data_IF_695213253321
#
_entry.id   IF_695213253321
#
_cell.length_a   1.000
_cell.length_b   1.000
_cell.length_c   1.000
_cell.angle_alpha   90.00
_cell.angle_beta   90.00
_cell.angle_gamma   90.00
#
_symmetry.space_group_name_H-M   'P 1'
#
loop_
_entity.id
_entity.type
_entity.pdbx_description
1 polymer ?
#
# COMPACT_ATOMS: atom_id res chain seq x y z
N UNK A 1 25.87 4.63 -13.05
CA UNK A 1 24.65 3.53 -13.22
C UNK A 1 26.23 2.80 -13.53
N UNK A 2 25.82 1.19 -13.66
CA UNK A 2 27.07 0.42 -14.11
C UNK A 2 25.78 -0.57 -15.30
N UNK A 3 25.56 -0.75 -16.39
CA UNK A 3 24.99 -1.14 -17.43
C UNK A 3 25.94 -2.15 -17.76
N UNK A 4 25.56 -3.60 -17.83
CA UNK A 4 26.02 -4.75 -17.69
C UNK A 4 25.47 -5.07 -18.84
N UNK A 5 26.16 -4.79 -19.93
CA UNK A 5 25.59 -5.53 -21.19
C UNK A 5 26.02 -7.13 -21.53
N UNK A 6 24.75 -7.73 -21.60
CA UNK A 6 24.85 -8.94 -22.16
C UNK A 6 25.77 -9.35 -23.57
N UNK A 7 25.59 -8.97 -24.50
CA UNK A 7 25.99 -8.57 -25.47
C UNK A 7 27.57 -8.66 -25.39
N UNK A 8 27.91 -8.41 -24.65
CA UNK A 8 29.61 -8.54 -24.24
C UNK A 8 29.96 -10.28 -23.65
N UNK A 9 29.15 -11.13 -23.43
CA UNK A 9 28.49 -12.65 -22.98
C UNK A 9 28.36 -13.37 -23.77
N UNK A 10 27.80 -12.64 -24.87
CA UNK A 10 27.09 -13.02 -26.28
C UNK A 10 28.79 -13.48 -27.26
N UNK A 11 29.40 -12.14 -27.61
CA UNK A 11 29.95 -11.80 -27.99
C UNK A 11 31.78 -12.80 -28.16
N UNK A 12 31.87 -12.67 -26.55
CA UNK A 12 33.06 -13.63 -26.26
C UNK A 12 32.78 -14.96 -26.08
N UNK A 13 31.41 -15.38 -26.07
CA UNK A 13 31.23 -16.66 -26.88
C UNK A 13 31.24 -17.13 -27.92
N UNK A 14 30.79 -16.14 -28.52
CA UNK A 14 30.67 -16.44 -30.54
C UNK A 14 31.80 -16.70 -31.02
N UNK A 15 33.10 -15.62 -30.49
CA UNK A 15 34.20 -16.11 -31.34
C UNK A 15 35.06 -17.29 -30.53
N UNK A 16 34.92 -17.60 -29.36
CA UNK A 16 35.66 -18.84 -28.64
C UNK A 16 35.05 -20.04 -29.50
N UNK A 17 33.68 -20.01 -29.78
CA UNK A 17 32.98 -21.40 -30.42
C UNK A 17 33.19 -21.20 -32.16
N UNK A 18 33.54 -20.17 -32.67
CA UNK A 18 33.89 -19.86 -33.96
C UNK A 18 35.62 -20.27 -33.98
N UNK A 19 36.20 -19.97 -33.56
CA UNK A 19 37.95 -20.02 -33.28
C UNK A 19 37.79 -22.02 -33.24
N UNK A 20 37.04 -22.50 -32.47
CA UNK A 20 37.52 -23.68 -32.25
C UNK A 20 36.75 -24.68 -33.30
N UNK A 21 35.74 -23.90 -34.03
CA UNK A 21 35.24 -25.00 -35.01
C UNK A 21 35.73 -24.14 -36.11
N UNK A 22 37.24 -23.44 -36.44
CA UNK A 22 37.93 -22.65 -37.52
C UNK A 22 37.06 -22.16 -38.08
N UNK A 23 35.99 -21.46 -37.96
CA UNK A 23 34.84 -20.74 -38.43
C UNK A 23 35.57 -19.02 -38.72
N UNK A 24 36.84 -18.71 -37.93
CA UNK A 24 37.83 -17.45 -38.04
C UNK A 24 36.93 -16.70 -37.47
N UNK A 25 36.64 -15.23 -37.55
CA UNK A 25 36.44 -14.26 -36.85
C UNK A 25 34.54 -14.65 -36.90
N UNK A 26 34.29 -14.37 -35.70
CA UNK A 26 32.78 -14.18 -35.48
C UNK A 26 31.84 -13.17 -35.01
N UNK A 27 30.85 -12.85 -35.65
CA UNK A 27 29.56 -12.04 -35.42
C UNK A 27 28.40 -12.32 -34.83
N UNK A 28 27.61 -11.60 -34.00
CA UNK A 28 26.13 -12.00 -33.39
C UNK A 28 25.13 -11.75 -34.35
N UNK A 29 24.07 -12.13 -34.37
CA UNK A 29 22.57 -11.66 -34.58
C UNK A 29 21.96 -11.90 -33.63
N UNK A 30 21.27 -10.87 -32.78
CA UNK A 30 20.11 -11.20 -31.85
C UNK A 30 18.92 -11.75 -33.59
N UNK A 31 18.63 -11.66 -34.61
CA UNK A 31 17.48 -11.80 -35.15
C UNK A 31 18.21 -12.12 -37.04
N UNK A 32 18.00 -13.23 -36.73
CA UNK A 32 18.53 -14.18 -38.60
C UNK A 32 17.26 -14.03 -39.70
N UNK A 33 17.42 -13.47 -40.50
CA UNK A 33 16.67 -13.49 -41.60
C UNK A 33 16.25 -15.20 -42.19
N UNK A 34 15.06 -14.78 -42.11
CA UNK A 34 14.23 -16.46 -41.88
C UNK A 34 14.03 -17.24 -40.99
N UNK A 35 14.79 -17.03 -39.94
CA UNK A 35 14.66 -17.57 -38.50
C UNK A 35 14.17 -16.71 -37.26
N UNK A 36 12.79 -15.79 -37.83
CA UNK A 36 12.50 -14.83 -37.04
C UNK A 36 11.97 -15.49 -35.87
N UNK A 37 11.29 -16.34 -35.88
CA UNK A 37 10.71 -17.17 -34.82
C UNK A 37 11.70 -17.82 -33.79
N UNK A 38 12.93 -17.72 -34.38
CA UNK A 38 13.86 -18.02 -32.65
C UNK A 38 15.05 -16.81 -32.39
N UNK A 39 14.36 -15.52 -32.70
CA UNK A 39 14.92 -14.46 -32.72
C UNK A 39 15.40 -14.77 -30.83
N UNK A 40 16.13 -14.19 -30.58
CA UNK A 40 16.35 -13.41 -29.09
C UNK A 40 15.65 -12.62 -28.55
N UNK A 41 14.58 -12.86 -27.78
CA UNK A 41 13.09 -12.43 -27.13
C UNK A 41 13.49 -12.00 -25.66
N UNK A 42 12.95 -10.71 -25.21
CA UNK A 42 12.47 -10.45 -23.69
C UNK A 42 10.75 -10.53 -24.03
N UNK A 43 10.37 -11.41 -22.69
CA UNK A 43 8.99 -11.80 -22.60
C UNK A 43 8.17 -11.59 -21.77
N UNK A 44 6.72 -11.37 -21.85
CA UNK A 44 6.47 -10.86 -20.37
C UNK A 44 5.42 -12.07 -20.18
N UNK A 45 5.07 -12.22 -18.56
CA UNK A 45 5.13 -11.09 -17.29
C UNK A 45 6.71 -10.46 -17.16
N UNK A 46 6.40 -8.96 -16.93
CA UNK A 46 7.72 -8.18 -16.11
C UNK A 46 7.40 -8.83 -14.67
N UNK A 47 8.17 -8.84 -13.99
CA UNK A 47 7.44 -9.01 -12.20
C UNK A 47 8.61 -7.91 -11.72
N UNK A 48 8.04 -6.80 -11.15
CA UNK A 48 8.48 -6.08 -10.44
C UNK A 48 8.18 -6.33 -8.50
N UNK A 49 9.35 -6.17 -7.97
CA UNK A 49 9.73 -6.59 -6.70
C UNK A 49 10.61 -5.43 -5.99
N UNK A 50 9.56 -5.12 -4.98
CA UNK A 50 10.36 -3.90 -3.67
C UNK A 50 10.63 -4.93 -2.72
N UNK A 51 11.91 -4.21 -2.10
CA UNK A 51 12.77 -4.52 -1.09
C UNK A 51 11.80 -3.96 0.05
N UNK A 52 12.58 -4.29 1.11
CA UNK A 52 12.15 -3.52 2.07
C UNK A 52 12.06 -2.25 2.47
N UNK A 53 11.06 -1.69 3.87
CA UNK A 53 10.57 -0.35 3.55
C UNK A 53 11.58 0.13 4.73
N UNK A 54 11.77 1.27 4.20
CA UNK A 54 12.75 2.54 5.44
C UNK A 54 11.95 3.57 5.11
N UNK A 55 11.62 4.13 6.50
CA UNK A 55 10.57 5.10 6.53
C UNK A 55 10.69 6.25 7.60
N UNK A 56 11.04 7.40 7.07
CA UNK A 56 11.50 8.31 8.28
C UNK A 56 10.12 9.37 7.83
N UNK A 57 10.21 10.03 9.32
CA UNK A 57 8.56 10.88 9.72
C UNK A 57 9.08 11.46 10.36
N UNK A 58 8.50 12.90 9.54
CA UNK A 58 8.47 14.09 10.38
C UNK A 58 7.13 14.57 10.64
N UNK A 59 7.04 15.84 11.56
CA UNK A 59 5.62 16.66 11.48
C UNK A 59 5.88 18.22 10.67
N UNK A 60 5.16 18.74 9.47
CA UNK A 60 5.73 19.73 8.75
C UNK A 60 4.63 21.02 9.06
N UNK A 61 5.10 21.75 9.20
CA UNK A 61 3.87 22.86 9.22
C UNK A 61 3.86 23.21 7.83
N UNK A 62 2.03 23.85 7.62
CA UNK A 62 1.25 23.96 6.22
C UNK A 62 1.36 25.39 6.11
N UNK A 63 0.23 25.94 6.90
CA UNK A 63 -0.65 27.18 6.98
C UNK A 63 -0.92 27.91 8.48
N UNK A 64 -0.75 28.87 8.63
CA UNK A 64 -0.86 29.58 10.06
C UNK A 64 -1.88 30.24 10.21
N UNK A 65 -2.72 30.91 10.89
CA UNK A 65 -3.34 32.03 11.00
C UNK A 65 -3.07 32.21 12.61
N UNK A 66 -3.80 33.30 13.11
CA UNK A 66 -3.91 34.41 13.83
C UNK A 66 -5.32 34.79 13.96
N UNK A 67 -6.41 34.53 15.52
CA UNK A 67 -7.11 35.37 15.69
C UNK A 67 -6.86 35.88 17.14
N UNK A 68 -7.76 36.87 17.33
CA UNK A 68 -7.47 37.91 18.46
C UNK A 68 -8.71 38.09 18.89
N UNK A 69 -9.41 37.71 20.35
CA UNK A 69 -10.08 38.15 21.36
C UNK A 69 -10.05 38.99 21.95
N UNK A 70 -9.63 40.40 21.94
CA UNK A 70 -9.42 42.08 22.74
C UNK A 70 -10.69 41.95 23.43
N UNK A 71 -11.90 40.74 23.98
CA UNK A 71 -12.76 41.59 24.60
C UNK A 71 -12.90 40.62 26.13
N UNK A 72 -13.70 41.03 26.90
CA UNK A 72 -13.74 40.47 28.48
C UNK A 72 -14.94 39.17 28.32
N UNK A 73 -15.47 38.77 27.25
CA UNK A 73 -16.18 37.50 27.11
C UNK A 73 -15.85 36.62 25.89
N UNK A 74 -15.82 35.41 26.42
CA UNK A 74 -15.84 34.34 25.16
C UNK A 74 -16.56 34.74 24.02
N UNK A 75 -15.51 33.90 22.66
CA UNK A 75 -15.97 33.71 21.18
C UNK A 75 -15.87 32.63 20.73
N UNK A 76 -16.95 32.07 20.35
CA UNK A 76 -17.26 31.13 19.63
C UNK A 76 -16.16 31.78 18.06
N UNK A 77 -15.60 30.61 17.64
CA UNK A 77 -14.79 31.23 15.99
C UNK A 77 -14.61 29.79 15.41
N UNK A 78 -14.02 29.82 14.09
CA UNK A 78 -13.69 28.59 13.35
C UNK A 78 -12.34 29.16 12.36
N UNK A 79 -11.19 28.09 13.76
CA UNK A 79 -9.84 27.79 12.86
C UNK A 79 -10.29 27.36 11.46
N UNK A 80 -10.19 28.30 10.19
CA UNK A 80 -10.04 27.79 9.13
C UNK A 80 -8.81 27.96 8.47
N UNK A 81 -7.81 26.68 8.08
CA UNK A 81 -6.82 26.42 7.56
C UNK A 81 -6.46 25.64 6.33
N UNK A 82 -5.90 26.07 5.30
CA UNK A 82 -6.20 25.21 4.04
C UNK A 82 -4.39 25.28 3.27
N UNK A 83 -3.98 24.49 2.69
CA UNK A 83 -2.50 24.14 2.05
C UNK A 83 -2.66 23.02 1.31
N UNK A 84 -2.23 23.33 -0.13
CA UNK A 84 -1.26 22.35 -0.92
C UNK A 84 -0.24 21.71 -0.32
N UNK A 85 -0.12 20.75 -0.79
CA UNK A 85 1.51 19.77 0.11
C UNK A 85 1.72 19.21 -1.56
N UNK A 86 2.90 18.60 -2.43
CA UNK A 86 3.45 18.16 -3.23
C UNK A 86 3.50 16.76 -2.76
N UNK A 87 3.25 15.43 -3.12
CA UNK A 87 3.02 14.16 -3.30
C UNK A 87 3.96 13.44 -4.21
N UNK A 88 4.97 12.71 -4.05
CA UNK A 88 5.81 12.90 -5.15
C UNK A 88 5.97 11.03 -4.92
N UNK A 89 6.44 10.26 -6.26
CA UNK A 89 7.07 9.03 -6.04
C UNK A 89 8.33 8.97 -7.24
N UNK A 90 9.88 8.65 -7.01
CA UNK A 90 10.75 8.77 -7.66
C UNK A 90 11.23 7.14 -7.96
N UNK A 91 11.95 6.94 -8.74
CA UNK A 91 12.29 5.69 -9.59
C UNK A 91 13.43 6.04 -10.25
N UNK A 92 14.83 4.79 -9.93
CA UNK A 92 15.70 4.92 -10.90
C UNK A 92 16.33 4.02 -10.98
N UNK A 93 16.56 3.52 -12.35
CA UNK A 93 17.77 2.18 -12.35
C UNK A 93 19.11 2.35 -12.20
N UNK A 94 19.69 1.66 -11.15
CA UNK A 94 20.98 1.52 -10.17
C UNK A 94 21.76 0.47 -10.88
N UNK A 95 21.21 -0.52 -11.52
CA UNK A 95 22.44 -2.00 -12.56
C UNK A 95 21.19 -1.97 -13.52
N UNK A 96 21.28 -2.20 -14.66
CA UNK A 96 20.64 -2.75 -15.48
C UNK A 96 21.26 -3.81 -16.53
N UNK A 97 20.79 -4.82 -16.71
CA UNK A 97 21.50 -5.85 -18.25
C UNK A 97 19.61 -5.80 -19.52
N UNK A 98 20.80 -5.38 -20.31
CA UNK A 98 19.83 -5.07 -21.35
C UNK A 98 20.09 -5.93 -22.32
N UNK A 99 19.47 -6.42 -23.46
CA UNK A 99 19.82 -7.14 -24.91
C UNK A 99 20.32 -5.91 -26.30
N UNK A 100 19.63 -4.71 -26.41
CA UNK A 100 19.98 -4.00 -27.34
C UNK A 100 20.02 -2.74 -26.83
N UNK A 101 20.72 -2.10 -25.28
CA UNK A 101 20.33 -0.75 -25.02
C UNK A 101 19.57 -0.54 -24.30
N UNK A 102 18.95 1.50 -24.65
CA UNK A 102 17.74 1.94 -23.66
C UNK A 102 16.59 1.89 -24.23
N UNK A 103 15.99 0.90 -23.55
CA UNK A 103 14.38 0.79 -23.72
C UNK A 103 13.69 1.12 -22.65
N UNK A 104 12.05 1.55 -22.87
CA UNK A 104 10.95 1.13 -21.45
C UNK A 104 10.70 0.08 -21.33
N UNK A 105 10.96 0.18 -20.04
CA UNK A 105 9.88 -1.09 -19.13
C UNK A 105 8.98 0.21 -18.56
N UNK A 106 8.19 -0.74 -18.40
CA UNK A 106 7.07 -0.66 -17.12
C UNK A 106 6.98 -1.44 -15.88
N UNK A 107 7.26 -0.56 -15.14
CA UNK A 107 7.74 -1.23 -13.54
C UNK A 107 6.40 -0.62 -12.95
N UNK A 108 5.92 -1.63 -12.02
CA UNK A 108 4.77 -1.63 -11.61
C UNK A 108 4.74 -0.69 -9.95
N UNK A 109 3.93 0.22 -9.98
CA UNK A 109 3.80 0.79 -8.38
C UNK A 109 4.05 -0.63 -7.44
N UNK A 110 4.24 0.03 -6.51
CA UNK A 110 4.50 -0.54 -4.76
C UNK A 110 2.74 -0.59 -4.32
N UNK A 111 2.16 -1.30 -3.78
CA UNK A 111 0.71 -1.98 -3.66
C UNK A 111 0.22 -1.61 -2.32
N UNK A 112 1.43 -1.19 -1.57
CA UNK A 112 1.57 -0.76 -0.13
C UNK A 112 1.54 0.81 0.13
N UNK A 113 1.86 1.46 -0.77
CA UNK A 113 1.98 2.83 -1.08
C UNK A 113 0.95 3.65 -1.98
N UNK A 114 0.13 4.99 -1.36
CA UNK A 114 -0.77 4.88 -2.40
C UNK A 114 -0.36 6.63 -2.33
N UNK A 115 0.01 7.07 -3.75
CA UNK A 115 0.50 8.29 -4.30
C UNK A 115 -0.88 9.11 -4.92
N UNK A 116 -1.20 10.14 -4.45
CA UNK A 116 -2.38 10.89 -4.78
C UNK A 116 -2.84 11.15 -6.95
N UNK A 117 -1.48 11.45 -7.27
CA UNK A 117 -1.36 11.79 -8.97
C UNK A 117 -1.48 10.18 -9.51
N UNK A 118 -1.03 9.18 -8.82
CA UNK A 118 -0.95 7.87 -9.03
C UNK A 118 -1.97 6.67 -9.23
N UNK A 119 -2.40 6.87 -8.08
CA UNK A 119 -3.35 5.78 -7.06
C UNK A 119 -2.72 4.68 -6.88
N UNK A 120 -3.39 3.50 -6.95
CA UNK A 120 -2.49 2.38 -6.94
C UNK A 120 -2.78 1.25 -8.57
N UNK A 121 -1.94 0.50 -8.35
CA UNK A 121 -1.31 -0.37 -9.19
C UNK A 121 -1.39 -0.02 -10.90
N UNK A 122 -0.64 1.26 -10.37
CA UNK A 122 -0.72 1.82 -11.80
C UNK A 122 1.14 1.47 -12.27
N UNK A 123 1.23 1.60 -13.62
CA UNK A 123 2.40 0.83 -14.29
C UNK A 123 3.69 2.40 -14.78
N UNK A 124 4.47 2.40 -14.42
CA UNK A 124 5.35 3.66 -14.27
C UNK A 124 6.43 3.42 -15.47
N UNK A 125 6.41 3.86 -16.70
CA UNK A 125 7.28 3.44 -18.31
C UNK A 125 8.54 4.32 -17.80
N UNK A 126 9.74 3.24 -17.69
CA UNK A 126 10.73 4.72 -17.32
C UNK A 126 11.98 3.50 -18.24
N UNK A 127 12.74 4.74 -18.70
CA UNK A 127 14.23 4.47 -19.64
C UNK A 127 14.80 3.71 -18.98
N UNK A 128 15.50 2.26 -19.20
CA UNK A 128 16.77 1.67 -18.60
C UNK A 128 18.10 2.65 -18.00
N UNK A 129 18.31 3.45 -19.31
CA UNK A 129 19.65 4.04 -19.17
C UNK A 129 18.86 5.77 -18.75
N UNK A 130 20.09 5.61 -17.61
CA UNK A 130 20.08 7.21 -16.94
C UNK A 130 19.02 8.31 -16.84
N UNK A 131 17.72 7.64 -16.76
CA UNK A 131 16.51 8.36 -16.19
C UNK A 131 16.02 7.94 -14.95
N UNK A 132 16.45 9.22 -14.04
CA UNK A 132 15.42 8.81 -12.80
C UNK A 132 13.63 9.75 -12.83
N UNK A 133 12.43 9.00 -12.92
CA UNK A 133 11.64 9.10 -13.35
C UNK A 133 10.98 9.50 -12.08
N UNK A 134 10.27 10.83 -11.92
CA UNK A 134 9.30 11.28 -11.02
C UNK A 134 8.02 11.32 -11.63
N UNK A 135 6.68 10.62 -10.60
CA UNK A 135 5.96 11.26 -10.67
C UNK A 135 5.14 11.87 -9.47
N UNK A 136 4.57 13.06 -9.55
CA UNK A 136 4.39 13.87 -8.63
C UNK A 136 2.65 14.44 -8.43
N UNK A 137 1.68 15.13 -7.58
CA UNK A 137 0.89 15.68 -7.52
C UNK A 137 -0.12 16.47 -6.30
N UNK A 138 -0.64 17.27 -6.38
CA UNK A 138 -1.17 18.38 -5.04
C UNK A 138 -1.89 17.19 -4.56
N UNK A 139 -1.96 17.23 -2.97
CA UNK A 139 -2.89 16.95 -2.25
C UNK A 139 -2.93 18.23 -1.20
N UNK A 140 -4.62 18.53 -1.29
CA UNK A 140 -4.65 19.73 -0.55
C UNK A 140 -5.38 19.23 0.96
N UNK A 141 -5.17 19.87 1.78
CA UNK A 141 -4.74 19.42 3.39
C UNK A 141 -5.90 20.36 3.80
N UNK A 142 -7.41 20.66 4.52
CA UNK A 142 -8.30 21.88 4.91
C UNK A 142 -8.67 21.01 6.19
N UNK A 143 -8.70 22.49 6.62
CA UNK A 143 -9.58 21.94 8.75
C UNK A 143 -10.37 23.41 8.27
N UNK A 144 -11.40 23.17 9.03
CA UNK A 144 -12.40 24.17 9.43
C UNK A 144 -13.24 23.48 11.02
N UNK A 145 -12.64 24.13 11.96
CA UNK A 145 -12.54 23.52 13.27
C UNK A 145 -13.36 24.66 14.01
N UNK A 146 -14.23 24.37 14.67
CA UNK A 146 -15.22 25.05 16.19
C UNK A 146 -13.77 25.72 17.10
N UNK A 147 -13.82 26.58 17.80
CA UNK A 147 -12.74 27.04 18.74
C UNK A 147 -13.39 28.08 19.26
N UNK A 148 -13.07 27.64 21.47
CA UNK A 148 -13.99 28.74 21.92
C UNK A 148 -12.51 29.44 22.07
N UNK A 149 -12.71 31.05 21.91
CA UNK A 149 -11.57 32.09 22.34
C UNK A 149 -11.80 32.72 23.74
N UNK A 150 -10.99 32.45 24.70
CA UNK A 150 -11.43 32.76 25.57
C UNK A 150 -11.10 34.13 25.83
N UNK A 151 -11.78 35.10 26.58
CA UNK A 151 -11.81 36.66 27.12
C UNK A 151 -10.11 36.69 26.79
N UNK A 152 -9.81 38.67 26.11
CA UNK A 152 -8.11 38.76 26.40
C UNK A 152 -7.38 37.95 25.81
N UNK A 153 -7.47 37.34 24.94
CA UNK A 153 -6.22 36.08 24.57
C UNK A 153 -5.89 36.40 22.58
N UNK A 154 -4.75 36.11 22.52
CA UNK A 154 -4.28 36.08 20.90
C UNK A 154 -3.78 34.58 20.45
N UNK A 155 -4.80 33.97 19.51
CA UNK A 155 -4.62 32.25 19.37
C UNK A 155 -4.07 32.25 18.09
N UNK A 156 -2.72 31.80 18.18
CA UNK A 156 -1.99 31.35 16.74
C UNK A 156 -1.98 29.92 16.66
N UNK A 157 -3.08 29.67 15.73
CA UNK A 157 -3.06 28.14 15.20
C UNK A 157 -2.36 27.99 13.59
N UNK A 158 -1.57 26.78 13.84
CA UNK A 158 -1.14 26.20 12.51
C UNK A 158 -1.19 24.81 11.97
N UNK A 159 -1.73 24.35 11.34
CA UNK A 159 -2.08 23.20 10.54
C UNK A 159 -0.55 22.67 10.41
N UNK A 160 -0.62 21.47 10.58
CA UNK A 160 0.47 20.41 10.55
C UNK A 160 0.14 19.23 9.77
N UNK A 161 1.06 18.52 9.16
CA UNK A 161 0.73 17.18 8.65
C UNK A 161 1.86 16.13 9.17
N UNK A 162 1.75 15.25 9.45
CA UNK A 162 2.84 14.16 9.38
C UNK A 162 3.66 13.53 8.34
N UNK A 163 4.80 14.06 7.83
CA UNK A 163 5.46 13.98 6.11
C UNK A 163 6.51 12.33 6.56
N UNK A 164 6.18 11.67 5.60
CA UNK A 164 6.44 10.44 5.36
C UNK A 164 7.08 9.86 4.58
N UNK A 165 8.98 10.07 4.63
CA UNK A 165 9.69 9.86 3.45
C UNK A 165 9.58 8.56 3.34
N UNK A 166 9.72 7.76 2.49
CA UNK A 166 9.99 6.64 2.38
C UNK A 166 10.81 6.05 0.97
N UNK A 167 11.47 4.88 1.39
CA UNK A 167 13.03 4.58 0.77
C UNK A 167 12.88 2.71 0.58
N UNK A 168 12.63 2.18 -0.74
CA UNK A 168 13.06 1.15 -0.91
C UNK A 168 13.84 0.65 -2.20
N UNK A 169 14.44 -0.47 -2.22
CA UNK A 169 15.56 -0.92 -3.39
C UNK A 169 13.90 -1.92 -3.90
N UNK A 170 13.94 -1.56 -5.52
CA UNK A 170 13.56 -2.75 -6.12
C UNK A 170 14.19 -3.24 -7.51
N UNK A 171 13.68 -4.20 -7.92
CA UNK A 171 14.13 -5.03 -8.81
C UNK A 171 12.97 -5.47 -9.79
N UNK A 172 13.73 -5.59 -11.21
CA UNK A 172 12.61 -6.08 -12.17
C UNK A 172 12.72 -7.07 -13.09
N UNK A 173 12.30 -8.50 -12.77
CA UNK A 173 12.96 -9.48 -13.33
C UNK A 173 12.01 -10.22 -14.83
N UNK A 174 12.64 -10.41 -16.18
CA UNK A 174 12.42 -10.08 -17.48
C UNK A 174 13.02 -11.54 -17.91
N UNK A 175 11.80 -12.27 -18.79
CA UNK A 175 12.30 -13.91 -19.56
C UNK A 175 13.28 -13.41 -20.34
N UNK A 176 13.82 -13.93 -20.43
CA UNK A 176 14.74 -14.03 -22.02
C UNK A 176 15.02 -15.44 -22.19
N UNK A 177 14.77 -15.21 -23.68
CA UNK A 177 14.23 -16.79 -24.67
C UNK A 177 15.12 -16.63 -25.90
N UNK A 178 15.35 -17.65 -26.60
CA UNK A 178 15.39 -17.71 -28.29
C UNK A 178 16.68 -18.25 -28.37
N UNK A 179 17.68 -17.95 -29.42
CA UNK A 179 18.54 -18.01 -30.03
C UNK A 179 19.50 -16.85 -30.46
N UNK A 180 21.19 -17.65 -30.31
CA UNK A 180 21.63 -16.44 -30.92
C UNK A 180 22.65 -16.87 -32.32
N UNK A 181 22.36 -16.03 -32.89
CA UNK A 181 22.70 -16.23 -34.32
C UNK A 181 24.47 -16.23 -34.38
N UNK A 182 25.24 -17.22 -34.55
CA UNK A 182 26.88 -16.53 -34.74
C UNK A 182 26.58 -17.33 -36.60
N UNK A 183 27.65 -15.60 -37.13
CA UNK A 183 27.84 -15.79 -38.34
C UNK A 183 29.46 -15.54 -38.32
N UNK A 184 29.97 -16.76 -38.91
CA UNK A 184 31.60 -17.00 -38.94
C UNK A 184 32.24 -16.64 -40.38
N UNK A 185 33.68 -16.29 -40.61
CA UNK A 185 34.01 -15.82 -41.75
C UNK A 185 34.33 -16.90 -42.47
N UNK A 186 34.61 -18.21 -42.00
CA UNK A 186 34.48 -19.48 -42.59
C UNK A 186 33.41 -20.29 -42.57
N UNK A 187 33.43 -21.20 -43.75
CA UNK A 187 31.83 -22.18 -43.15
C UNK A 187 32.80 -23.47 -42.40
N UNK A 188 31.88 -23.34 -40.94
CA UNK A 188 31.69 -24.80 -40.00
C UNK A 188 30.52 -25.54 -40.66
N UNK A 189 31.01 -26.67 -41.14
CA UNK A 189 29.98 -27.51 -41.47
C UNK A 189 29.21 -27.20 -42.45
N UNK A 190 30.18 -26.60 -43.37
CA UNK A 190 29.22 -26.23 -45.22
C UNK A 190 28.32 -25.05 -45.02
N UNK A 191 27.78 -24.52 -43.37
CA UNK A 191 27.36 -22.95 -43.33
C UNK A 191 28.31 -21.71 -42.67
N UNK A 192 28.27 -20.72 -43.15
CA UNK A 192 28.75 -19.46 -42.29
C UNK A 192 27.27 -19.12 -41.27
N UNK A 193 26.65 -19.98 -41.20
CA UNK A 193 25.53 -19.32 -39.65
C UNK A 193 25.38 -20.43 -38.82
N UNK A 194 24.88 -19.88 -37.78
CA UNK A 194 24.99 -21.33 -36.52
C UNK A 194 23.80 -20.61 -35.63
N UNK A 195 22.90 -21.54 -35.23
CA UNK A 195 22.11 -21.36 -34.35
C UNK A 195 22.54 -21.39 -32.70
N UNK A 196 22.53 -20.72 -31.78
CA UNK A 196 23.07 -21.40 -30.43
C UNK A 196 22.08 -21.27 -29.44
N UNK A 197 21.12 -22.18 -28.53
CA UNK A 197 20.25 -21.78 -27.87
C UNK A 197 21.11 -20.93 -26.72
N UNK A 198 20.57 -19.58 -26.42
CA UNK A 198 21.08 -18.60 -24.71
C UNK A 198 20.99 -19.60 -23.52
N UNK A 199 20.09 -20.08 -23.29
CA UNK A 199 20.16 -20.53 -21.91
C UNK A 199 21.25 -21.78 -21.73
N UNK A 200 21.57 -22.24 -22.83
CA UNK A 200 22.94 -23.19 -22.71
C UNK A 200 24.62 -21.93 -22.30
N UNK A 201 24.05 -21.42 -23.27
CA UNK A 201 25.45 -20.41 -23.28
C UNK A 201 25.38 -19.86 -21.93
N UNK A 202 24.40 -19.32 -21.16
CA UNK A 202 24.24 -18.68 -20.16
C UNK A 202 24.48 -19.55 -19.16
N UNK A 203 23.79 -20.59 -18.94
CA UNK A 203 24.38 -21.39 -18.10
C UNK A 203 26.16 -21.69 -17.80
N UNK A 204 27.19 -21.53 -18.74
CA UNK A 204 28.33 -21.48 -18.93
C UNK A 204 29.11 -20.54 -18.56
N UNK A 205 28.41 -19.70 -18.49
CA UNK A 205 28.80 -17.87 -18.51
C UNK A 205 28.03 -17.17 -17.05
N UNK A 206 28.26 -16.87 -16.22
CA UNK A 206 28.16 -16.08 -15.07
C UNK A 206 27.85 -14.83 -15.34
N UNK A 207 26.53 -14.29 -14.92
CA UNK A 207 26.61 -12.86 -15.16
C UNK A 207 25.77 -12.19 -14.02
N UNK A 208 26.11 -11.27 -13.25
CA UNK A 208 25.26 -11.04 -11.45
C UNK A 208 23.64 -10.34 -11.75
N UNK A 209 23.38 -10.04 -12.59
CA UNK A 209 21.91 -9.57 -13.23
C UNK A 209 21.56 -11.14 -14.03
N UNK A 210 21.59 -11.91 -14.27
CA UNK A 210 21.15 -13.12 -14.75
C UNK A 210 21.13 -14.28 -13.96
N UNK A 211 19.97 -14.77 -14.16
CA UNK A 211 19.81 -15.92 -13.36
C UNK A 211 19.42 -17.03 -14.18
N UNK A 212 19.99 -18.35 -14.66
CA UNK A 212 19.78 -19.39 -15.66
C UNK A 212 19.05 -20.58 -14.21
N UNK A 213 17.75 -20.58 -14.71
CA UNK A 213 16.55 -21.82 -13.92
C UNK A 213 16.31 -23.11 -15.16
N UNK A 214 16.37 -23.84 -14.24
CA UNK A 214 15.12 -25.26 -15.05
C UNK A 214 14.08 -24.72 -16.25
N UNK A 215 13.59 -23.71 -15.54
CA UNK A 215 12.39 -23.08 -16.85
C UNK A 215 12.66 -22.06 -17.80
N UNK A 216 14.10 -21.52 -17.92
CA UNK A 216 14.49 -20.49 -18.82
C UNK A 216 15.74 -19.58 -18.14
N UNK A 217 15.76 -18.54 -18.56
CA UNK A 217 17.00 -17.42 -18.08
C UNK A 217 16.33 -16.20 -18.08
N UNK A 218 16.64 -15.76 -16.73
CA UNK A 218 15.58 -14.40 -16.10
C UNK A 218 17.01 -13.34 -16.36
N UNK A 219 16.45 -12.23 -16.79
CA UNK A 219 17.29 -11.13 -16.70
C UNK A 219 16.96 -9.97 -15.33
N UNK A 220 17.58 -9.98 -14.33
CA UNK A 220 17.01 -8.74 -13.16
C UNK A 220 17.85 -7.71 -13.52
N UNK A 221 16.75 -6.25 -13.37
CA UNK A 221 17.61 -4.73 -13.62
C UNK A 221 16.96 -4.38 -12.05
N UNK A 222 17.89 -3.54 -11.42
CA UNK A 222 17.27 -3.54 -10.14
C UNK A 222 17.82 -1.72 -10.28
N UNK A 223 16.95 -1.01 -9.05
CA UNK A 223 16.71 0.27 -9.23
C UNK A 223 16.52 0.45 -7.40
N UNK A 224 16.46 2.00 -7.20
CA UNK A 224 15.85 2.63 -6.29
C UNK A 224 14.71 3.43 -6.34
N UNK A 225 13.61 3.29 -5.49
CA UNK A 225 12.25 3.85 -5.62
C UNK A 225 12.84 4.56 -3.77
N UNK A 226 11.80 6.09 -3.94
CA UNK A 226 11.98 6.91 -3.35
C UNK A 226 10.53 7.48 -3.22
N UNK A 227 9.57 7.56 -2.11
CA UNK A 227 8.60 8.37 -2.24
C UNK A 227 8.15 9.19 -1.04
N UNK A 228 7.48 10.74 -1.52
CA UNK A 228 7.21 11.21 -0.30
C UNK A 228 5.56 12.01 -0.26
N UNK A 229 5.03 11.59 1.09
CA UNK A 229 3.72 11.02 1.27
C UNK A 229 3.50 12.03 2.80
N UNK A 230 2.12 11.97 2.61
CA UNK A 230 1.65 13.34 3.91
C UNK A 230 0.78 11.93 4.69
N UNK A 231 0.40 12.26 5.59
CA UNK A 231 -0.67 11.41 6.80
C UNK A 231 -0.75 12.57 8.00
N UNK A 232 -1.86 11.66 8.29
CA UNK A 232 -2.43 12.55 9.63
C UNK A 232 -2.66 14.25 9.44
N UNK A 233 -3.59 14.93 9.02
CA UNK A 233 -3.30 16.39 9.61
C UNK A 233 -3.91 16.74 11.86
N UNK A 234 -3.41 17.99 12.22
CA UNK A 234 -3.61 18.19 13.22
C UNK A 234 -3.54 20.03 13.21
N UNK A 235 -3.62 20.65 13.90
CA UNK A 235 -3.37 22.04 14.71
C UNK A 235 -2.54 21.97 15.66
N UNK A 236 -1.56 22.74 15.83
CA UNK A 236 -0.88 23.54 16.91
C UNK A 236 -1.72 24.45 17.54
N UNK A 237 -1.94 24.91 18.55
CA UNK A 237 -2.26 25.97 19.06
C UNK A 237 -1.67 26.72 20.04
N UNK A 238 -1.54 27.66 19.92
CA UNK A 238 -0.46 28.69 20.46
C UNK A 238 -1.16 29.84 21.37
N UNK A 239 -1.73 29.94 22.54
CA UNK A 239 -2.39 31.22 22.92
C UNK A 239 -1.62 32.20 23.71
N UNK A 240 -1.51 33.47 23.81
CA UNK A 240 -1.12 34.02 24.09
C UNK A 240 -2.14 35.42 25.23
N UNK A 241 -1.35 35.52 26.38
CA UNK A 241 -2.67 36.20 27.20
C UNK A 241 -2.48 37.48 26.92
N UNK A 242 -3.63 38.70 26.88
CA UNK A 242 -2.85 40.15 26.19
C UNK A 242 -2.54 40.75 27.18
N UNK A 243 -2.84 40.50 28.72
CA UNK A 243 -2.72 41.11 29.70
C UNK A 243 -1.65 41.09 30.50
N UNK A 244 -0.85 39.19 30.29
CA UNK A 244 -0.49 39.19 31.02
C UNK A 244 0.54 37.92 29.75
N UNK A 245 1.72 39.14 28.85
CA UNK A 245 2.14 38.24 27.40
C UNK A 245 3.53 37.19 28.17
N UNK A 246 3.60 36.99 29.07
CA UNK A 246 4.41 35.98 30.05
C UNK A 246 3.73 35.14 29.92
N UNK A 247 2.79 34.64 29.98
CA UNK A 247 1.67 33.20 30.05
C UNK A 247 1.28 33.18 29.02
N UNK A 248 1.99 31.65 28.61
CA UNK A 248 1.33 31.07 26.92
C UNK A 248 0.62 29.55 27.41
N UNK A 249 0.05 29.21 26.98
CA UNK A 249 -0.55 28.03 26.51
C UNK A 249 0.15 27.22 25.41
N UNK A 250 0.25 25.95 24.82
CA UNK A 250 0.40 25.27 23.61
C UNK A 250 -0.16 23.98 23.73
N UNK A 251 -0.82 23.23 23.10
CA UNK A 251 -1.46 22.35 22.66
C UNK A 251 -1.95 21.74 21.22
N UNK A 252 -1.79 20.38 21.08
CA UNK A 252 -2.49 19.98 19.34
C UNK A 252 -3.45 18.81 19.83
N UNK A 253 -4.41 19.71 18.53
CA UNK A 253 -5.85 18.97 18.36
C UNK A 253 -5.64 17.98 17.44
N UNK A 254 -5.71 17.00 17.70
CA UNK A 254 -5.30 15.73 16.84
C UNK A 254 -6.92 15.59 16.04
N UNK A 255 -6.80 14.96 14.62
CA UNK A 255 -8.01 14.73 14.26
C UNK A 255 -9.25 16.18 14.30
N UNK A 256 -8.84 17.05 13.99
CA UNK A 256 -9.44 18.67 13.95
C UNK A 256 -10.71 18.16 12.42
N UNK A 257 -11.81 18.74 13.30
CA UNK A 257 -12.61 18.82 12.16
C UNK A 257 -12.63 19.34 10.61
N UNK A 258 -12.90 18.84 9.80
CA UNK A 258 -12.58 19.65 7.95
C UNK A 258 -14.20 20.19 7.55
N UNK A 259 -13.80 20.97 7.13
CA UNK A 259 -14.87 21.31 5.94
C UNK A 259 -15.14 20.74 5.02
N UNK A 260 -16.97 20.14 5.21
CA UNK A 260 -17.57 18.86 4.25
C UNK A 260 -17.29 19.25 2.74
N UNK A 261 -16.65 20.04 2.24
CA UNK A 261 -16.31 20.01 1.04
C UNK A 261 -15.05 19.27 0.10
N UNK A 262 -15.80 17.87 0.23
CA UNK A 262 -14.21 17.05 -0.32
C UNK A 262 -14.44 17.38 -1.44
N UNK A 263 -13.62 17.20 -2.40
CA UNK A 263 -13.06 17.08 -3.90
C UNK A 263 -12.70 15.62 -3.57
N UNK A 264 -13.16 14.62 -3.21
CA UNK A 264 -13.02 13.00 -3.46
C UNK A 264 -12.08 12.99 -4.92
N UNK A 265 -10.66 13.23 -4.87
CA UNK A 265 -10.03 12.12 -5.42
C UNK A 265 -10.25 10.91 -4.60
N UNK A 266 -10.68 9.78 -5.89
CA UNK A 266 -10.60 8.42 -5.06
C UNK A 266 -9.60 8.05 -5.01
N UNK A 267 -9.40 7.47 -3.32
CA UNK A 267 -8.12 7.18 -2.93
C UNK A 267 -8.48 5.34 -3.62
N UNK A 268 -7.65 4.86 -4.12
CA UNK A 268 -7.06 4.04 -4.87
C UNK A 268 -6.99 2.70 -3.68
N UNK A 269 -7.82 2.27 -3.23
CA UNK A 269 -7.70 0.96 -2.27
C UNK A 269 -6.57 0.51 -1.22
N UNK A 270 -6.90 1.04 0.20
CA UNK A 270 -5.85 0.23 0.80
C UNK A 270 -6.88 -0.68 1.22
N UNK A 271 -6.20 -1.43 1.55
CA UNK A 271 -6.54 -3.03 1.29
C UNK A 271 -7.64 -3.13 2.57
N UNK A 272 -8.18 -4.30 2.94
CA UNK A 272 -9.18 -4.25 4.10
C UNK A 272 -8.63 -4.49 5.46
N UNK A 273 -8.48 -2.88 6.32
CA UNK A 273 -7.69 -2.47 7.45
C UNK A 273 -9.02 -3.22 8.54
N UNK A 274 -8.62 -3.65 10.08
CA UNK A 274 -9.53 -4.46 10.78
C UNK A 274 -9.23 -3.94 12.20
N UNK A 275 -10.60 -2.82 13.17
CA UNK A 275 -9.94 -2.14 14.57
C UNK A 275 -11.13 -3.11 14.78
N UNK A 276 -10.20 -3.65 16.59
CA UNK A 276 -11.62 -4.24 17.29
C UNK A 276 -12.66 -2.80 17.83
N UNK A 277 -13.70 -3.20 17.91
CA UNK A 277 -14.59 -2.37 18.08
C UNK A 277 -15.70 -2.53 19.40
N UNK A 278 -15.90 -4.14 19.63
CA UNK A 278 -16.63 -4.63 20.64
C UNK A 278 -15.78 -5.87 21.29
N UNK A 279 -16.19 -6.28 22.30
CA UNK A 279 -15.59 -7.50 22.87
C UNK A 279 -17.33 -8.15 23.97
N UNK A 280 -17.85 -9.17 23.55
CA UNK A 280 -18.84 -9.50 24.65
C UNK A 280 -18.82 -11.10 24.81
N UNK A 281 -19.12 -11.25 26.31
CA UNK A 281 -18.97 -12.59 26.64
C UNK A 281 -20.63 -13.50 26.53
N UNK A 282 -20.64 -14.60 26.18
CA UNK A 282 -22.09 -15.32 25.65
C UNK A 282 -21.93 -16.74 26.71
N UNK A 283 -22.97 -16.32 27.41
CA UNK A 283 -23.03 -18.28 28.06
C UNK A 283 -23.45 -19.04 26.89
N UNK A 284 -23.44 -20.44 26.70
CA UNK A 284 -23.46 -21.54 25.91
C UNK A 284 -25.14 -21.57 25.72
N UNK A 285 -25.89 -21.13 26.64
CA UNK A 285 -27.65 -21.06 26.22
C UNK A 285 -28.06 -19.91 26.70
N UNK A 286 -29.20 -19.33 26.21
CA UNK A 286 -29.97 -18.34 27.06
C UNK A 286 -29.60 -18.39 28.47
N UNK A 287 -30.06 -17.00 28.89
CA UNK A 287 -29.48 -16.52 30.56
C UNK A 287 -31.07 -17.55 31.19
N UNK A 288 -30.89 -17.43 32.32
CA UNK A 288 -32.16 -17.96 32.93
C UNK A 288 -33.65 -16.78 33.67
N UNK A 289 -34.11 -17.69 32.73
CA UNK A 289 -35.87 -16.81 32.94
C UNK A 289 -35.77 -15.82 31.04
N UNK A 290 -34.71 -16.16 30.57
CA UNK A 290 -34.51 -15.74 28.76
C UNK A 290 -34.82 -16.44 28.07
N UNK A 291 -35.52 -15.90 26.79
CA UNK A 291 -36.00 -17.29 25.95
C UNK A 291 -34.75 -17.19 25.01
N UNK A 292 -34.37 -16.53 24.80
CA UNK A 292 -33.04 -15.99 23.17
C UNK A 292 -32.05 -15.47 24.38
N UNK A 293 -32.22 -14.23 25.29
CA UNK A 293 -30.48 -13.27 25.11
C UNK A 293 -29.66 -14.39 26.29
N UNK A 294 -28.59 -14.28 25.84
CA UNK A 294 -27.23 -14.94 26.35
C UNK A 294 -26.12 -14.26 26.74
N UNK A 295 -25.91 -13.37 26.71
CA UNK A 295 -25.31 -12.15 27.04
C UNK A 295 -25.62 -11.12 28.05
N UNK A 296 -24.88 -10.08 28.41
CA UNK A 296 -25.09 -8.94 28.56
C UNK A 296 -25.11 -7.94 27.36
N UNK A 297 -25.46 -6.61 27.77
CA UNK A 297 -25.40 -5.37 26.27
C UNK A 297 -24.02 -5.61 26.13
N UNK A 298 -23.92 -5.11 25.16
CA UNK A 298 -22.78 -4.48 24.50
C UNK A 298 -23.38 -3.33 23.33
N UNK A 299 -22.20 -2.70 23.22
CA UNK A 299 -21.87 -1.33 21.92
C UNK A 299 -21.06 -1.75 20.63
N UNK A 300 -21.69 -1.24 19.79
CA UNK A 300 -21.42 -0.53 18.76
C UNK A 300 -21.38 0.91 18.63
N UNK A 301 -20.41 1.70 18.84
CA UNK A 301 -21.10 3.37 18.63
C UNK A 301 -20.35 3.82 17.62
N UNK A 302 -21.08 4.48 16.83
CA UNK A 302 -20.67 5.12 15.21
C UNK A 302 -19.42 6.25 15.71
N UNK A 303 -19.03 6.83 16.81
CA UNK A 303 -17.76 7.12 17.39
C UNK A 303 -16.31 6.12 17.39
N UNK A 304 -16.91 4.52 17.52
CA UNK A 304 -15.98 3.51 17.79
C UNK A 304 -15.66 3.10 16.11
N UNK A 305 -16.33 3.57 15.70
CA UNK A 305 -16.00 2.80 13.80
C UNK A 305 -15.00 3.88 13.23
N UNK A 306 -13.98 3.41 12.88
CA UNK A 306 -13.14 3.80 11.82
C UNK A 306 -13.61 5.00 10.25
N UNK A 307 -13.38 5.69 9.97
CA UNK A 307 -14.04 6.35 8.77
C UNK A 307 -13.46 5.16 7.64
N UNK A 308 -14.27 5.29 6.72
CA UNK A 308 -14.56 4.03 5.88
C UNK A 308 -14.64 2.63 6.28
N UNK A 309 -15.16 2.30 7.34
CA UNK A 309 -15.97 1.33 7.45
C UNK A 309 -17.15 1.22 6.85
N UNK A 310 -16.66 -0.41 6.36
CA UNK A 310 -17.42 -0.74 5.40
C UNK A 310 -18.70 -2.48 5.54
N UNK A 311 -18.21 -3.10 6.61
CA UNK A 311 -18.48 -3.94 7.56
C UNK A 311 -17.52 -4.47 8.57
N UNK A 312 -18.29 -5.60 9.59
CA UNK A 312 -18.49 -5.63 10.84
C UNK A 312 -18.01 -7.30 10.21
N UNK A 313 -16.57 -7.49 11.31
CA UNK A 313 -16.13 -8.86 11.20
C UNK A 313 -16.51 -9.40 12.93
N UNK A 314 -16.87 -10.81 12.64
CA UNK A 314 -16.98 -11.43 13.78
C UNK A 314 -16.72 -12.82 14.24
N UNK A 315 -16.09 -12.95 15.23
CA UNK A 315 -14.61 -14.10 15.71
C UNK A 315 -14.94 -14.18 17.12
N UNK A 316 -14.96 -15.62 16.75
CA UNK A 316 -15.24 -16.46 18.32
C UNK A 316 -13.94 -16.81 18.73
N UNK A 317 -14.04 -16.45 20.20
CA UNK A 317 -12.68 -16.69 20.91
C UNK A 317 -13.38 -17.97 22.28
N UNK A 318 -12.46 -19.02 22.48
CA UNK A 318 -13.05 -19.66 24.02
C UNK A 318 -11.72 -20.32 25.02
N UNK A 319 -12.19 -20.46 25.96
CA UNK A 319 -10.97 -20.96 26.74
C UNK A 319 -10.98 -22.70 26.42
N UNK A 320 -12.40 -22.97 26.30
CA UNK A 320 -12.47 -24.54 25.34
C UNK A 320 -12.82 -24.33 24.45
N UNK A 321 -12.68 -24.94 23.54
CA UNK A 321 -12.55 -25.40 21.69
C UNK A 321 -13.98 -25.52 21.98
N UNK A 322 -14.20 -24.95 21.19
CA UNK A 322 -15.74 -24.80 20.80
C UNK A 322 -15.90 -26.06 19.39
N UNK A 323 -17.50 -26.22 18.94
CA UNK A 323 -17.50 -27.37 17.66
C UNK A 323 -17.51 -26.35 16.90
N UNK A 324 -17.37 -26.27 15.69
CA UNK A 324 -17.29 -25.59 14.47
C UNK A 324 -18.34 -24.80 13.44
N UNK A 325 -19.46 -25.87 13.80
CA UNK A 325 -20.81 -25.23 13.69
C UNK A 325 -21.47 -24.06 14.51
N UNK A 326 -20.93 -23.98 15.72
CA UNK A 326 -21.30 -23.04 16.71
C UNK A 326 -21.73 -21.95 16.24
N UNK A 327 -23.08 -20.98 15.96
CA UNK A 327 -23.52 -19.98 15.84
C UNK A 327 -24.15 -19.39 16.80
N UNK A 328 -24.63 -17.98 16.42
CA UNK A 328 -25.77 -17.14 17.43
C UNK A 328 -26.20 -15.73 16.70
N UNK A 329 -27.30 -15.68 17.08
CA UNK A 329 -27.67 -13.98 16.49
C UNK A 329 -27.58 -12.93 17.81
N UNK A 330 -27.84 -11.80 16.49
CA UNK A 330 -27.44 -10.27 17.72
C UNK A 330 -29.08 -9.70 17.60
N UNK A 331 -29.50 -8.98 18.71
CA UNK A 331 -30.84 -8.68 18.74
C UNK A 331 -30.48 -7.39 19.73
N UNK A 332 -30.97 -6.05 19.46
CA UNK A 332 -30.73 -5.29 20.05
C UNK A 332 -32.19 -5.01 21.03
N UNK A 333 -31.78 -4.61 22.25
CA UNK A 333 -32.76 -4.42 23.02
C UNK A 333 -33.34 -3.03 23.32
N UNK A 334 -34.76 -3.01 23.33
CA UNK A 334 -35.65 -2.26 23.05
C UNK A 334 -36.56 -2.12 24.23
N UNK A 335 -36.19 -0.98 25.01
CA UNK A 335 -37.08 -1.04 26.13
C UNK A 335 -38.13 -0.89 26.16
N UNK A 336 -39.99 -1.37 26.79
CA UNK A 336 -41.19 -1.51 26.17
C UNK A 336 -41.51 -1.76 24.91
N UNK A 337 -40.48 -2.83 24.08
CA UNK A 337 -41.19 -3.51 22.87
C UNK A 337 -40.45 -4.81 22.71
N UNK A 338 -40.29 -5.14 22.05
CA UNK A 338 -40.11 -6.77 21.06
C UNK A 338 -38.45 -6.36 20.40
N UNK A 339 -37.27 -6.90 21.29
CA UNK A 339 -36.20 -6.84 20.63
C UNK A 339 -35.86 -7.22 19.06
N UNK A 340 -36.11 -6.52 18.22
CA UNK A 340 -35.67 -7.12 16.49
C UNK A 340 -34.48 -7.73 16.58
N UNK A 341 -34.41 -8.82 16.08
CA UNK A 341 -32.96 -9.37 15.63
C UNK A 341 -32.20 -8.99 14.27
N UNK A 342 -31.19 -8.36 14.53
CA UNK A 342 -30.11 -7.50 13.59
C UNK A 342 -29.30 -8.36 12.70
N UNK A 343 -28.83 -9.07 13.49
CA UNK A 343 -28.21 -10.32 12.88
C UNK A 343 -28.33 -12.20 13.05
N UNK A 344 -29.08 -12.66 12.61
CA UNK A 344 -30.28 -13.96 13.66
C UNK A 344 -29.39 -15.27 13.33
N UNK A 345 -28.65 -15.34 12.38
CA UNK A 345 -27.50 -16.60 12.28
C UNK A 345 -25.69 -15.70 12.32
N UNK A 346 -24.97 -15.86 12.65
CA UNK A 346 -23.51 -15.48 12.88
C UNK A 346 -22.62 -16.54 12.98
N UNK A 347 -21.72 -16.96 12.34
CA UNK A 347 -20.69 -18.12 12.37
C UNK A 347 -19.19 -17.37 12.74
N UNK A 348 -18.75 -17.93 13.01
CA UNK A 348 -17.09 -17.33 13.63
C UNK A 348 -16.32 -17.46 12.58
N UNK A 349 -15.80 -15.62 11.69
CA UNK A 349 -15.32 -15.66 10.48
C UNK A 349 -16.29 -14.58 9.99
N UNK A 350 -17.62 -14.46 9.95
CA UNK A 350 -18.56 -14.12 9.47
C UNK A 350 -18.45 -12.40 9.17
N UNK A 351 -18.94 -11.95 7.97
CA UNK A 351 -18.92 -10.50 7.54
C UNK A 351 -20.16 -9.77 7.64
N UNK A 352 -21.32 -8.63 8.49
CA UNK A 352 -22.07 -8.24 8.52
C UNK A 352 -22.17 -7.05 8.10
N UNK A 353 -22.96 -6.17 7.74
CA UNK A 353 -23.05 -4.75 6.83
C UNK A 353 -23.55 -4.20 8.76
N UNK A 354 -23.06 -2.62 8.62
CA UNK A 354 -22.98 -2.04 9.59
C UNK A 354 -24.23 -1.52 10.69
N UNK A 355 -24.45 -2.21 11.55
CA UNK A 355 -25.23 -1.31 12.71
C UNK A 355 -25.00 -0.36 14.01
N UNK A 356 -24.94 0.24 14.34
CA UNK A 356 -24.81 0.85 15.45
C UNK A 356 -26.00 1.05 16.67
N UNK A 357 -25.40 0.66 17.51
CA UNK A 357 -26.41 0.58 18.59
C UNK A 357 -25.05 0.73 20.31
N UNK A 358 -26.25 0.81 21.37
CA UNK A 358 -25.02 0.68 22.54
C UNK A 358 -26.36 0.14 23.31
N UNK A 359 -26.72 -0.99 23.20
CA UNK A 359 -27.57 -2.01 23.34
C UNK A 359 -27.83 -3.60 22.56
N UNK A 360 -26.47 -4.15 21.90
CA UNK A 360 -26.90 -5.22 20.98
C UNK A 360 -26.75 -6.39 22.08
N UNK A 361 -27.01 -7.12 22.10
CA UNK A 361 -27.05 -8.56 22.90
C UNK A 361 -26.56 -9.81 22.14
N UNK A 362 -26.26 -10.72 22.46
CA UNK A 362 -26.05 -12.36 21.67
C UNK A 362 -27.39 -13.12 22.02
N UNK A 363 -28.07 -14.05 20.97
CA UNK A 363 -29.26 -14.56 21.59
C UNK A 363 -28.93 -16.28 20.55
N UNK A 364 -29.70 -16.75 21.61
CA UNK A 364 -29.51 -17.84 20.59
C UNK A 364 -28.83 -18.69 20.22
N UNK A 365 -27.46 -18.84 21.07
CA UNK A 365 -26.60 -19.55 20.73
C UNK A 365 -26.32 -21.23 20.01
N UNK A 366 -26.38 -21.58 19.44
CA UNK A 366 -26.37 -23.06 18.88
C UNK A 366 -25.29 -23.54 18.92
N UNK A 367 -25.17 -24.95 19.31
CA UNK A 367 -23.85 -25.95 19.33
C UNK A 367 -23.02 -25.46 20.27
N UNK A 368 -22.83 -24.73 21.39
CA UNK A 368 -22.07 -23.65 22.81
C UNK A 368 -21.92 -25.14 23.16
N UNK A 369 -20.69 -25.28 23.85
CA UNK A 369 -20.65 -26.64 24.66
C UNK A 369 -19.91 -25.51 26.41
N UNK A 370 -19.40 -24.60 26.17
CA UNK A 370 -19.05 -23.32 27.14
C UNK A 370 -19.07 -21.83 26.92
N UNK A 371 -18.92 -21.35 27.70
CA UNK A 371 -18.99 -19.75 27.67
C UNK A 371 -17.89 -19.40 25.93
N UNK A 372 -18.37 -18.50 25.58
CA UNK A 372 -17.44 -17.95 24.56
C UNK A 372 -17.47 -16.35 24.36
N UNK A 373 -16.56 -15.88 23.59
CA UNK A 373 -16.22 -14.48 23.17
C UNK A 373 -16.68 -14.35 22.23
N UNK A 374 -17.07 -12.84 22.09
CA UNK A 374 -17.12 -12.20 20.60
C UNK A 374 -16.74 -11.41 20.22
N UNK A 375 -16.22 -11.28 19.55
CA UNK A 375 -14.72 -10.48 19.21
C UNK A 375 -15.07 -9.59 17.95
N UNK A 376 -15.80 -8.15 18.03
CA UNK A 376 -16.53 -7.46 16.84
C UNK A 376 -15.45 -6.76 15.99
N UNK A 377 -14.90 -6.60 14.80
CA UNK A 377 -13.82 -6.08 14.47
C UNK A 377 -14.62 -5.19 13.31
N UNK A 378 -14.41 -4.05 12.90
CA UNK A 378 -14.70 -2.72 11.83
C UNK A 378 -13.55 -3.15 10.78
N UNK A 379 -14.37 -3.35 9.56
CA UNK A 379 -13.49 -3.61 8.36
C UNK A 379 -13.84 -2.55 7.73
N UNK A 380 -12.69 -1.51 7.14
CA UNK A 380 -12.50 -0.03 6.85
C UNK A 380 -11.20 -0.16 5.56
N UNK A 381 -11.47 0.69 4.96
CA UNK A 381 -10.62 0.87 3.37
C UNK A 381 -10.18 3.09 3.79
#
# INVERSE_FOLDING_TARGET
>A
MSSKDIINVFNNYANKWSQRENGGISEISLVLPGFEEHALKTSFPIRTIYGDIHEDEKIVSLATTTIENPYDVEQEEYITLSSNVEEWGRWKFTDVATISGNHVIEVDMPQDIVIPPLGTGKKIPIRLLNEEVQQSGLRTWSVKHPFKLNPRTRVTATLQVKQKEIKRSFSVEQNLSGYLGVITEHLVDNSNISLHQIKRILKCHYHPLIRVTDNGVIIISKGDFSALITLEQMIQIKIEHLDCPEMHEEYLIYNPQTDKTIVIIKNPARGPQKRLVSVVSSAPKPLSGQSYRSSGNFAIENESLPYGTYALQWIVESIAPQPANLHFGVAKDVSGGSDPKIWPTIYSGDTTGIQTSRNFYIGGPQNATSEFQVYVYALYS
#
